data_IF_377929737822
#
_entry.id   IF_377929737822
#
_cell.length_a   1.000
_cell.length_b   1.000
_cell.length_c   1.000
_cell.angle_alpha   90.00
_cell.angle_beta   90.00
_cell.angle_gamma   90.00
#
_symmetry.space_group_name_H-M   'P 1'
#
loop_
_entity.id
_entity.type
_entity.pdbx_description
1 polymer ?
#
# COMPACT_ATOMS: atom_id res chain seq x y z
N UNK A 1 -7.72 9.06 5.60
CA UNK A 1 -8.07 7.69 5.60
C UNK A 1 -9.43 7.46 4.92
N UNK A 2 -9.98 7.92 4.13
CA UNK A 2 -11.12 7.41 3.12
C UNK A 2 -10.83 6.31 1.70
N UNK A 3 -9.61 6.16 1.54
CA UNK A 3 -9.39 5.60 0.11
C UNK A 3 -9.10 4.07 0.87
N UNK A 4 -8.52 4.32 2.14
CA UNK A 4 -8.53 2.99 2.84
C UNK A 4 -9.83 1.80 2.97
N UNK A 5 -10.73 2.80 3.42
CA UNK A 5 -11.77 2.20 3.71
C UNK A 5 -12.82 1.98 2.27
N UNK A 6 -12.60 2.78 1.17
CA UNK A 6 -13.06 2.84 0.01
C UNK A 6 -12.18 1.17 -1.04
N UNK A 7 -11.51 1.25 -0.28
CA UNK A 7 -10.25 0.01 -0.77
C UNK A 7 -10.68 -1.45 -0.64
N UNK A 8 -11.26 -1.15 1.02
CA UNK A 8 -11.95 -2.19 1.86
C UNK A 8 -13.15 -3.07 1.24
N UNK A 9 -14.17 -1.58 1.15
CA UNK A 9 -15.59 -1.78 0.73
C UNK A 9 -15.26 -2.74 -1.11
N UNK A 10 -14.19 -1.86 -1.55
CA UNK A 10 -14.32 -3.09 -3.16
C UNK A 10 -13.59 -4.44 -2.89
N UNK A 11 -13.01 -5.17 -2.02
CA UNK A 11 -12.49 -5.58 -1.72
C UNK A 11 -13.60 -7.00 -1.11
N UNK A 12 -14.88 -6.56 -0.76
CA UNK A 12 -15.60 -7.06 0.12
C UNK A 12 -15.50 -7.01 1.89
N UNK A 13 -14.43 -6.05 2.36
CA UNK A 13 -14.99 -5.96 3.76
C UNK A 13 -15.10 -5.16 4.55
N UNK A 14 -15.39 -4.63 5.60
CA UNK A 14 -15.46 -3.76 6.70
C UNK A 14 -14.61 -3.41 7.50
N UNK A 15 -13.96 -2.31 7.19
CA UNK A 15 -12.90 -1.84 8.34
C UNK A 15 -13.58 -0.86 9.60
N UNK A 16 -13.40 -2.19 10.72
CA UNK A 16 -14.69 -1.64 11.96
C UNK A 16 -13.94 -0.84 12.66
N UNK A 17 -12.85 0.14 12.23
CA UNK A 17 -12.66 1.81 12.68
C UNK A 17 -13.29 2.25 11.74
N UNK A 18 -13.41 3.84 12.50
CA UNK A 18 -13.87 5.00 11.43
C UNK A 18 -12.61 5.30 10.64
N UNK A 19 -12.53 6.70 9.78
CA UNK A 19 -11.29 7.61 9.17
C UNK A 19 -10.81 7.97 10.21
N UNK A 20 -11.73 9.16 11.26
CA UNK A 20 -11.52 9.75 12.28
C UNK A 20 -10.66 8.60 13.67
N UNK A 21 -10.77 7.92 13.68
CA UNK A 21 -10.28 6.89 14.53
C UNK A 21 -8.84 6.34 14.55
N UNK A 22 -8.81 6.07 13.07
CA UNK A 22 -7.09 5.57 12.14
C UNK A 22 -6.42 7.23 11.92
N UNK A 23 -6.98 8.55 11.49
CA UNK A 23 -6.30 9.03 11.51
C UNK A 23 -5.62 9.79 12.94
N UNK A 24 -6.57 9.85 13.81
CA UNK A 24 -5.64 10.18 15.03
C UNK A 24 -5.01 8.81 15.43
N UNK A 25 -4.93 7.71 15.27
CA UNK A 25 -4.32 6.43 15.70
C UNK A 25 -2.54 6.85 14.93
N UNK A 26 -2.59 7.17 14.03
CA UNK A 26 -1.81 7.68 12.77
C UNK A 26 -0.85 9.19 13.35
N UNK A 27 -1.61 9.76 13.51
CA UNK A 27 -0.94 11.02 14.59
C UNK A 27 -0.21 10.98 15.96
N UNK A 28 -1.14 9.69 16.97
CA UNK A 28 -0.49 9.63 18.10
C UNK A 28 0.84 8.56 17.86
N UNK A 29 1.01 7.98 16.93
CA UNK A 29 1.81 7.32 16.63
C UNK A 29 2.85 7.84 16.17
N UNK A 30 2.86 8.78 15.18
CA UNK A 30 3.91 9.84 15.07
C UNK A 30 4.28 10.68 16.17
N UNK A 31 3.49 11.42 16.69
CA UNK A 31 3.97 11.93 18.15
C UNK A 31 5.01 11.22 19.10
N UNK A 32 4.13 9.37 19.33
CA UNK A 32 4.77 8.75 20.37
C UNK A 32 6.38 8.50 19.92
N UNK A 33 6.67 8.73 18.39
CA UNK A 33 7.82 8.13 18.17
C UNK A 33 8.96 9.82 17.85
N UNK A 34 8.65 10.89 18.11
CA UNK A 34 9.32 11.58 18.19
C UNK A 34 9.27 12.08 16.70
N UNK A 35 8.82 11.71 15.73
CA UNK A 35 8.93 12.19 14.33
C UNK A 35 8.37 13.53 13.82
N UNK A 36 8.78 14.36 13.19
CA UNK A 36 8.69 15.34 12.07
C UNK A 36 7.95 14.76 11.25
N UNK A 37 8.49 14.05 10.22
CA UNK A 37 8.61 13.75 9.23
C UNK A 37 8.92 12.09 9.41
N UNK A 38 8.04 11.59 8.19
CA UNK A 38 7.65 9.74 8.54
C UNK A 38 6.52 9.51 7.22
N UNK A 39 7.24 8.31 6.71
CA UNK A 39 6.11 7.42 6.27
C UNK A 39 5.19 6.79 6.92
N UNK A 40 4.09 6.87 6.74
CA UNK A 40 2.95 6.53 7.31
C UNK A 40 2.23 5.17 6.37
N UNK A 41 2.01 3.57 6.85
CA UNK A 41 1.64 2.84 6.59
C UNK A 41 0.23 2.15 7.40
N UNK A 42 -1.02 2.18 7.26
CA UNK A 42 -2.11 1.64 7.56
C UNK A 42 -2.12 0.47 6.49
N UNK A 43 -2.37 -0.71 7.10
CA UNK A 43 -3.08 -2.03 6.42
C UNK A 43 -3.93 -2.95 7.45
N UNK A 44 -4.94 -3.09 6.32
CA UNK A 44 -6.33 -4.08 6.75
C UNK A 44 -5.93 -5.26 6.22
N UNK A 45 -6.51 -6.67 6.96
CA UNK A 45 -6.28 -7.14 6.51
C UNK A 45 -7.30 -8.37 6.44
N UNK A 46 -8.08 -9.61 5.87
CA UNK A 46 -8.35 -10.73 6.57
C UNK A 46 -7.78 -11.68 7.54
N UNK A 47 -7.66 -12.00 9.18
CA UNK A 47 -7.46 -13.09 9.41
C UNK A 47 -7.21 -14.27 9.49
N UNK A 48 -6.90 -15.01 10.49
CA UNK A 48 -6.24 -16.59 10.43
C UNK A 48 -7.56 -17.32 10.23
N UNK A 49 -8.96 -17.63 10.64
CA UNK A 49 -9.93 -18.17 11.44
C UNK A 49 -9.93 -19.11 10.23
N UNK A 50 -10.15 -18.71 9.08
CA UNK A 50 -10.56 -19.83 7.59
C UNK A 50 -9.10 -19.33 6.83
N UNK A 51 -8.86 -20.71 6.22
CA UNK A 51 -8.16 -20.35 5.12
C UNK A 51 -8.36 -21.05 3.91
N UNK A 52 -9.32 -21.21 3.48
CA UNK A 52 -10.18 -21.03 2.36
C UNK A 52 -10.40 -19.75 1.55
N UNK A 53 -10.13 -19.89 0.12
CA UNK A 53 -10.30 -18.66 -0.53
C UNK A 53 -12.04 -17.95 -0.07
N UNK A 54 -13.08 -18.38 0.15
CA UNK A 54 -13.95 -18.08 0.33
C UNK A 54 -14.12 -17.36 1.90
N UNK A 55 -13.23 -16.70 2.59
CA UNK A 55 -12.79 -16.74 4.37
C UNK A 55 -13.51 -15.63 4.26
N UNK A 56 -14.61 -15.35 4.31
CA UNK A 56 -15.89 -13.98 4.67
C UNK A 56 -15.80 -14.16 6.25
N UNK A 57 -15.87 -14.96 6.88
CA UNK A 57 -16.37 -14.81 8.48
C UNK A 57 -14.62 -14.33 9.48
N UNK A 58 -13.92 -14.12 8.44
CA UNK A 58 -12.40 -14.22 9.26
C UNK A 58 -12.63 -12.66 10.04
N UNK A 59 -11.56 -12.31 10.79
CA UNK A 59 -12.00 -10.87 11.29
C UNK A 59 -10.99 -10.32 10.65
N UNK A 60 -11.44 -9.01 10.48
CA UNK A 60 -10.49 -7.82 9.89
C UNK A 60 -9.68 -7.16 11.09
N UNK A 61 -8.54 -7.38 10.34
CA UNK A 61 -7.59 -7.00 11.09
C UNK A 61 -7.26 -5.15 10.49
N UNK A 62 -6.69 -4.20 11.40
CA UNK A 62 -6.07 -3.25 10.92
C UNK A 62 -4.36 -2.98 11.76
N UNK A 63 -3.49 -2.39 11.27
CA UNK A 63 -2.32 -2.45 11.75
C UNK A 63 -1.35 -0.98 11.25
N UNK A 64 -1.23 -0.06 11.99
CA UNK A 64 -0.21 0.84 11.51
C UNK A 64 0.96 0.78 12.09
N UNK A 65 1.77 1.28 10.97
CA UNK A 65 2.90 1.42 11.30
C UNK A 65 3.78 2.80 10.77
N UNK A 66 4.91 3.60 11.20
CA UNK A 66 5.39 4.42 11.02
C UNK A 66 7.11 4.43 11.38
N UNK A 67 7.81 5.08 9.90
CA UNK A 67 9.33 5.07 9.97
C UNK A 67 9.42 6.14 9.40
N UNK A 68 11.01 6.73 9.59
CA UNK A 68 11.30 7.85 8.68
C UNK A 68 11.94 7.30 7.17
N UNK A 69 11.29 8.07 6.10
CA UNK A 69 11.53 7.08 5.06
C UNK A 69 12.68 7.94 3.83
N UNK A 70 13.79 7.95 3.52
CA UNK A 70 14.33 9.10 2.55
C UNK A 70 13.68 9.34 1.24
N UNK A 71 13.83 9.99 0.88
CA UNK A 71 13.59 10.39 -0.64
C UNK A 71 13.91 9.29 -1.67
N UNK A 72 13.33 8.26 -2.51
CA UNK A 72 13.17 7.51 -3.38
C UNK A 72 14.06 7.91 -4.37
N UNK A 73 14.54 9.04 -4.93
CA UNK A 73 15.56 9.49 -5.62
C UNK A 73 16.09 10.85 -5.34
N UNK A 74 17.35 10.96 -5.04
CA UNK A 74 18.13 11.60 -4.62
C UNK A 74 17.47 13.29 -5.59
N UNK A 75 17.74 14.26 -4.75
CA UNK A 75 17.63 15.61 -4.77
C UNK A 75 18.19 16.05 -6.70
N UNK A 76 19.22 15.63 -6.51
CA UNK A 76 19.59 16.18 -7.89
C UNK A 76 19.03 14.87 -9.16
N UNK A 77 18.90 14.16 -9.03
CA UNK A 77 18.22 13.33 -10.00
C UNK A 77 17.12 13.55 -9.94
N UNK A 78 16.00 14.45 -9.27
CA UNK A 78 14.70 15.06 -9.82
C UNK A 78 14.71 16.00 -10.47
N UNK A 79 15.61 16.69 -10.53
CA UNK A 79 15.80 17.69 -10.96
C UNK A 79 15.95 17.87 -12.31
N UNK A 80 17.20 16.55 -12.46
CA UNK A 80 17.35 15.75 -14.40
C UNK A 80 16.40 15.31 -14.88
N UNK A 81 15.70 14.77 -14.23
CA UNK A 81 14.11 13.83 -14.60
C UNK A 81 15.32 12.53 -14.53
N UNK A 82 14.51 11.25 -14.69
CA UNK A 82 14.81 10.01 -14.62
C UNK A 82 14.30 9.21 -15.67
N UNK A 83 15.11 8.05 -16.14
CA UNK A 83 14.77 7.07 -17.30
C UNK A 83 14.16 6.05 -16.65
N UNK A 84 12.77 6.08 -17.65
CA UNK A 84 11.81 4.74 -17.45
C UNK A 84 12.29 3.39 -18.31
N UNK A 85 12.09 2.84 -18.26
CA UNK A 85 11.69 1.44 -19.18
C UNK A 85 10.41 0.93 -19.09
N UNK A 86 10.02 0.04 -20.26
CA UNK A 86 9.08 -0.57 -20.40
C UNK A 86 8.55 -1.79 -19.70
N UNK A 87 7.84 -1.92 -18.70
CA UNK A 87 7.28 -3.26 -17.57
C UNK A 87 6.87 -4.50 -18.71
N UNK A 88 7.64 -5.62 -18.43
CA UNK A 88 7.33 -7.10 -18.81
C UNK A 88 5.57 -7.29 -18.97
N UNK A 89 5.24 -6.87 -17.55
CA UNK A 89 3.69 -6.90 -17.03
C UNK A 89 2.96 -6.47 -17.28
N UNK A 90 1.76 -6.01 -17.98
CA UNK A 90 0.89 -5.07 -18.27
C UNK A 90 0.34 -4.65 -17.01
N UNK A 91 -0.38 -4.07 -16.78
CA UNK A 91 -1.49 -3.33 -15.57
C UNK A 91 -2.45 -4.07 -15.63
N UNK A 92 -3.34 -4.68 -15.06
CA UNK A 92 -4.65 -5.47 -14.94
C UNK A 92 -5.54 -4.53 -15.54
N UNK A 93 -6.37 -5.32 -16.31
CA UNK A 93 -7.81 -4.47 -17.07
C UNK A 93 -8.81 -4.83 -15.78
N UNK A 94 -9.34 -3.59 -15.38
CA UNK A 94 -10.36 -3.34 -14.23
C UNK A 94 -11.48 -4.25 -14.25
N UNK A 95 -11.93 -5.16 -15.35
CA UNK A 95 -12.60 -6.37 -15.42
C UNK A 95 -11.85 -7.61 -14.93
N UNK A 96 -10.59 -7.76 -14.66
CA UNK A 96 -9.45 -8.87 -14.24
C UNK A 96 -9.47 -8.72 -12.82
N UNK A 97 -9.21 -7.75 -11.99
CA UNK A 97 -8.64 -7.37 -11.05
C UNK A 97 -9.27 -5.91 -10.48
N UNK A 98 -9.83 -5.97 -9.22
CA UNK A 98 -9.92 -4.71 -8.66
C UNK A 98 -9.26 -3.46 -8.19
N UNK A 99 -8.61 -2.92 -9.48
CA UNK A 99 -7.71 -1.86 -9.47
C UNK A 99 -7.60 -0.55 -9.15
N UNK A 100 -8.92 -0.29 -8.66
CA UNK A 100 -9.54 1.01 -7.92
C UNK A 100 -9.32 0.64 -6.44
N UNK A 101 -8.28 -0.42 -6.20
CA UNK A 101 -8.22 -0.82 -4.65
C UNK A 101 -6.37 -0.97 -4.51
N UNK A 102 -5.86 -0.17 -3.38
CA UNK A 102 -4.50 -0.26 -2.77
C UNK A 102 -4.91 -1.50 -2.22
N UNK A 103 -5.12 -2.63 -3.13
CA UNK A 103 -4.71 -4.13 -2.44
C UNK A 103 -3.22 -4.52 -2.48
N UNK A 104 -3.00 -5.68 -1.77
CA UNK A 104 -1.56 -5.93 -1.56
C UNK A 104 -1.08 -6.50 -3.23
N UNK A 105 -2.46 -7.94 -3.14
CA UNK A 105 -2.73 -8.50 -4.59
C UNK A 105 -2.01 -8.17 -6.07
N UNK A 106 -2.32 -6.99 -6.22
CA UNK A 106 -2.03 -6.20 -7.18
C UNK A 106 -0.22 -5.74 -6.96
N UNK A 107 0.24 -5.78 -6.51
CA UNK A 107 2.08 -5.67 -6.41
C UNK A 107 2.60 -6.52 -6.70
N UNK A 108 2.14 -7.68 -7.12
CA UNK A 108 3.55 -8.76 -7.78
C UNK A 108 3.78 -8.28 -8.80
N UNK A 109 3.14 -8.00 -9.93
CA UNK A 109 3.60 -7.74 -11.09
C UNK A 109 4.49 -6.14 -10.86
N UNK A 110 4.07 -5.38 -10.34
CA UNK A 110 4.69 -3.83 -9.51
C UNK A 110 6.38 -4.12 -8.90
N UNK A 111 6.47 -5.39 -8.19
CA UNK A 111 7.35 -6.00 -7.63
C UNK A 111 8.98 -6.27 -8.67
N UNK A 112 8.46 -7.32 -9.46
CA UNK A 112 8.82 -7.90 -10.71
C UNK A 112 9.14 -6.98 -11.85
N UNK A 113 8.56 -6.05 -12.00
CA UNK A 113 8.75 -4.92 -13.01
C UNK A 113 9.99 -3.86 -12.48
N UNK A 114 9.87 -3.63 -11.41
CA UNK A 114 10.96 -2.48 -10.49
C UNK A 114 12.15 -3.41 -10.62
N UNK A 115 12.02 -4.54 -10.12
CA UNK A 115 13.77 -5.02 -10.29
C UNK A 115 14.22 -5.53 -11.59
N UNK A 116 13.48 -5.92 -12.43
CA UNK A 116 14.33 -5.64 -13.84
C UNK A 116 14.47 -4.85 -14.71
N UNK A 117 13.50 -3.71 -14.13
CA UNK A 117 14.13 -2.38 -14.29
C UNK A 117 15.62 -1.73 -13.31
N UNK A 118 15.68 -2.35 -12.24
CA UNK A 118 16.69 -1.96 -11.56
C UNK A 118 18.36 -2.65 -12.43
N UNK A 119 17.67 -4.16 -12.69
CA UNK A 119 18.62 -4.59 -13.25
C UNK A 119 19.09 -4.65 -14.51
N UNK A 120 18.59 -3.62 -15.34
CA UNK A 120 19.11 -3.12 -16.50
C UNK A 120 19.79 -1.67 -16.08
N UNK A 121 19.80 -1.19 -15.02
CA UNK A 121 20.67 0.24 -14.30
C UNK A 121 19.43 1.54 -14.63
N UNK A 122 17.90 1.17 -14.94
CA UNK A 122 17.10 2.19 -14.29
C UNK A 122 17.15 2.29 -12.69
N UNK A 123 16.37 3.25 -12.92
CA UNK A 123 16.24 4.11 -10.95
C UNK A 123 15.20 3.30 -9.95
#
# INVERSE_FOLDING_TARGET
TERLHESGRILGFTIPWTVEEIDEACRQLLAMQGFQDAYVRPIAWRGSEMMGVSAQSNRINLAIAIWQWPSYFNPEQRLKGIRLDLAEYRRPDPRTAPSRSKAAGLYMICTLSKHAAEAKGYA
#
